data_IF_522574457356
#
_entry.id   IF_522574457356
#
_cell.length_a   1.000
_cell.length_b   1.000
_cell.length_c   1.000
_cell.angle_alpha   90.00
_cell.angle_beta   90.00
_cell.angle_gamma   90.00
#
_symmetry.space_group_name_H-M   'P 1'
#
loop_
_entity.id
_entity.type
_entity.pdbx_description
1 polymer ?
#
# COMPACT_ATOMS: atom_id res chain seq x y z
N UNK A 1 34.06 3.81 -27.08
CA UNK A 1 33.31 2.30 -27.66
C UNK A 1 33.25 1.55 -26.19
N UNK A 2 32.25 0.85 -25.79
CA UNK A 2 32.12 -0.22 -25.23
C UNK A 2 32.39 -0.21 -23.43
N UNK A 3 31.18 -0.13 -23.03
CA UNK A 3 30.93 -0.81 -21.96
C UNK A 3 31.80 -1.97 -21.45
N UNK A 4 31.88 -1.83 -19.96
CA UNK A 4 30.98 -3.37 -19.00
C UNK A 4 31.62 -4.07 -18.15
N UNK A 5 30.95 -4.07 -16.72
CA UNK A 5 31.28 -5.23 -16.00
C UNK A 5 32.63 -4.88 -14.80
N UNK A 6 31.86 -4.95 -13.30
CA UNK A 6 33.07 -5.15 -12.61
C UNK A 6 33.04 -3.62 -12.27
N UNK A 7 31.77 -3.72 -11.00
CA UNK A 7 31.21 -4.56 -9.77
C UNK A 7 29.77 -4.01 -8.95
N UNK A 8 28.85 -4.46 -10.07
CA UNK A 8 27.31 -5.02 -9.61
C UNK A 8 26.97 -5.79 -8.47
N UNK A 9 28.02 -5.71 -7.51
CA UNK A 9 28.25 -6.33 -5.94
C UNK A 9 28.40 -4.97 -4.84
N UNK A 10 27.60 -4.08 -4.95
CA UNK A 10 27.19 -3.14 -3.81
C UNK A 10 25.77 -3.16 -3.50
N UNK A 11 24.81 -3.73 -4.15
CA UNK A 11 23.60 -4.11 -3.86
C UNK A 11 23.31 -3.83 -2.18
N UNK A 12 21.72 -3.33 -2.07
CA UNK A 12 21.06 -3.21 -0.78
C UNK A 12 21.18 -1.75 -0.12
N UNK A 13 20.74 -0.41 -0.90
CA UNK A 13 19.82 0.60 0.11
C UNK A 13 18.76 0.57 -1.01
N UNK A 14 17.60 -0.02 -0.79
CA UNK A 14 16.07 0.61 -1.57
C UNK A 14 16.31 1.90 -1.17
N UNK A 15 16.80 2.47 -2.35
CA UNK A 15 16.08 3.94 -2.36
C UNK A 15 15.11 4.24 -2.42
N UNK A 16 13.95 4.38 -1.36
CA UNK A 16 12.90 4.70 -1.25
C UNK A 16 12.92 6.09 -1.95
N UNK A 17 12.04 5.99 -3.11
CA UNK A 17 11.89 6.97 -3.94
C UNK A 17 10.12 7.27 -3.77
N UNK A 18 9.94 8.25 -3.19
CA UNK A 18 8.52 8.62 -2.41
C UNK A 18 7.70 8.61 -4.08
N UNK A 19 6.46 7.58 -3.98
CA UNK A 19 5.65 7.95 -5.19
C UNK A 19 5.41 9.23 -5.43
N UNK A 20 5.52 9.39 -6.95
CA UNK A 20 4.68 11.10 -7.03
C UNK A 20 3.78 10.73 -6.41
N UNK A 21 2.88 12.58 -5.99
CA UNK A 21 1.91 12.21 -5.67
C UNK A 21 0.86 11.88 -6.56
N UNK A 22 1.30 11.83 -7.77
CA UNK A 22 0.14 10.94 -9.05
C UNK A 22 0.20 9.55 -8.85
N UNK A 23 1.00 9.16 -8.26
CA UNK A 23 1.37 7.59 -7.98
C UNK A 23 0.35 6.91 -6.58
N UNK A 24 0.67 8.01 -5.67
CA UNK A 24 -0.29 7.47 -4.47
C UNK A 24 -1.56 7.82 -4.54
N UNK A 25 -2.10 8.94 -5.86
CA UNK A 25 -3.50 9.14 -5.67
C UNK A 25 -3.92 7.51 -7.20
N UNK A 26 -3.12 7.60 -8.43
CA UNK A 26 -3.71 6.01 -8.61
C UNK A 26 -3.58 5.25 -7.98
N UNK A 27 -2.52 4.79 -7.01
CA UNK A 27 -3.18 3.77 -6.05
C UNK A 27 -4.58 3.94 -5.23
N UNK A 28 -4.63 4.75 -4.35
CA UNK A 28 -5.84 5.30 -3.59
C UNK A 28 -7.01 5.36 -4.90
N UNK A 29 -7.02 5.36 -5.90
CA UNK A 29 -8.30 5.40 -7.13
C UNK A 29 -8.64 4.14 -7.78
N UNK A 30 -7.21 3.23 -7.67
CA UNK A 30 -7.88 1.95 -8.02
C UNK A 30 -8.55 0.94 -6.92
N UNK A 31 -7.84 1.15 -5.74
CA UNK A 31 -8.70 0.68 -4.88
C UNK A 31 -10.11 1.14 -3.93
N UNK A 32 -10.27 2.27 -4.41
CA UNK A 32 -11.83 3.01 -4.22
C UNK A 32 -12.54 2.35 -5.63
N UNK A 33 -13.14 1.04 -5.42
CA UNK A 33 -13.71 0.61 -6.41
C UNK A 33 -15.53 1.26 -6.73
N UNK A 34 -15.75 2.28 -5.44
CA UNK A 34 -17.34 2.31 -5.93
C UNK A 34 -17.36 3.81 -6.36
N UNK A 35 -15.66 4.62 -6.23
CA UNK A 35 -15.80 5.80 -6.34
C UNK A 35 -16.46 6.64 -5.23
N UNK A 36 -16.56 6.17 -4.04
CA UNK A 36 -17.40 7.33 -3.25
C UNK A 36 -15.94 8.32 -2.59
N UNK A 37 -14.49 8.39 -2.92
CA UNK A 37 -13.51 9.12 -2.42
C UNK A 37 -13.31 7.97 -0.73
N UNK A 38 -13.70 7.15 -0.58
CA UNK A 38 -13.24 6.65 0.29
C UNK A 38 -12.61 5.31 0.28
N UNK A 39 -11.74 4.48 1.20
CA UNK A 39 -11.36 2.82 1.11
C UNK A 39 -12.34 2.20 2.33
N UNK A 40 -13.63 1.44 1.78
CA UNK A 40 -13.72 0.78 2.48
C UNK A 40 -12.91 -0.57 3.19
N UNK A 41 -13.52 -1.46 4.12
CA UNK A 41 -12.79 -2.91 3.91
C UNK A 41 -12.44 -3.95 3.30
N UNK A 42 -13.55 -3.96 2.63
CA UNK A 42 -13.91 -4.90 1.44
C UNK A 42 -12.53 -3.99 0.13
N UNK A 43 -13.05 -2.81 -0.28
CA UNK A 43 -11.82 -2.08 -0.92
C UNK A 43 -10.56 -2.86 -0.86
N UNK A 44 -9.90 -2.56 0.56
CA UNK A 44 -8.71 -2.62 1.13
C UNK A 44 -8.23 -4.11 0.82
N UNK A 45 -9.60 -4.97 1.45
CA UNK A 45 -9.02 -6.85 0.97
C UNK A 45 -8.77 -6.63 -0.51
N UNK A 46 -9.58 -6.38 -1.39
CA UNK A 46 -9.72 -6.48 -2.79
C UNK A 46 -8.04 -5.84 -3.56
N UNK A 47 -7.74 -4.77 -3.09
CA UNK A 47 -6.15 -4.23 -2.96
C UNK A 47 -5.14 -5.31 -2.52
N UNK A 48 -5.18 -5.52 -1.31
CA UNK A 48 -3.78 -6.65 -0.97
C UNK A 48 -3.93 -7.69 -1.42
N UNK A 49 -5.15 -8.40 -1.69
CA UNK A 49 -5.25 -9.74 -2.43
C UNK A 49 -4.91 -9.55 -3.91
N UNK A 50 -4.60 -8.11 -4.62
CA UNK A 50 -4.39 -7.66 -6.34
C UNK A 50 -2.77 -7.78 -6.07
N UNK A 51 -2.68 -6.72 -4.99
CA UNK A 51 -1.22 -6.69 -4.41
C UNK A 51 0.08 -7.16 -4.56
N UNK A 52 -0.42 -8.41 -3.20
CA UNK A 52 -0.26 -9.88 -2.74
C UNK A 52 0.57 -10.68 -4.35
N UNK A 53 1.76 -11.21 -4.34
CA UNK A 53 2.51 -12.06 -4.72
C UNK A 53 1.50 -13.65 -4.65
N UNK A 54 1.74 -13.67 -6.30
CA UNK A 54 0.88 -15.17 -6.27
C UNK A 54 0.48 -16.33 -5.52
N UNK A 55 1.97 -16.75 -4.54
CA UNK A 55 2.53 -17.70 -3.84
C UNK A 55 2.28 -17.02 -2.35
N UNK A 56 2.44 -15.56 -2.39
CA UNK A 56 1.70 -15.40 -0.87
C UNK A 56 -0.30 -15.26 -1.02
N UNK A 57 -0.70 -15.31 -1.75
CA UNK A 57 -2.26 -15.26 -1.83
C UNK A 57 -2.52 -16.42 -1.96
N UNK A 58 -1.61 -18.02 -2.61
CA UNK A 58 -2.41 -19.35 -1.98
C UNK A 58 -2.27 -19.99 -0.73
N UNK A 59 -1.47 -19.11 0.02
CA UNK A 59 -1.08 -19.26 1.33
C UNK A 59 -2.20 -18.54 2.14
N UNK A 60 -2.37 -17.41 2.09
CA UNK A 60 -2.92 -16.01 3.44
C UNK A 60 -4.27 -17.08 3.29
N UNK A 61 -4.90 -17.24 4.31
CA UNK A 61 -6.25 -17.46 4.40
C UNK A 61 -6.78 -16.01 4.94
N UNK A 62 -8.33 -16.73 5.27
CA UNK A 62 -9.24 -15.49 5.50
C UNK A 62 -9.14 -14.66 6.99
N UNK A 63 -8.80 -15.44 7.99
CA UNK A 63 -9.01 -14.75 9.17
C UNK A 63 -6.86 -13.60 9.44
N UNK A 64 -6.07 -14.25 8.76
CA UNK A 64 -5.24 -12.98 8.65
C UNK A 64 -5.21 -11.96 7.70
N UNK A 65 -6.22 -12.20 6.44
CA UNK A 65 -6.14 -11.36 5.97
C UNK A 65 -7.38 -9.99 6.47
N UNK A 66 -8.20 -10.32 7.10
CA UNK A 66 -9.18 -9.90 8.10
C UNK A 66 -8.43 -8.83 8.96
N UNK A 67 -7.40 -9.66 9.83
CA UNK A 67 -6.45 -8.80 10.80
C UNK A 67 -5.50 -8.15 10.37
N UNK A 68 -4.82 -7.69 8.85
CA UNK A 68 -4.35 -7.27 8.00
C UNK A 68 -5.09 -5.70 7.97
N UNK A 69 -6.67 -6.11 7.66
CA UNK A 69 -7.05 -5.16 7.34
C UNK A 69 -7.75 -4.43 8.52
N UNK A 70 -8.29 -5.11 9.71
CA UNK A 70 -8.80 -4.11 10.62
C UNK A 70 -7.18 -3.40 11.13
N UNK A 71 -5.82 -3.40 11.42
CA UNK A 71 -4.84 -3.40 11.55
C UNK A 71 -4.66 -1.66 11.14
N UNK A 72 -4.81 -1.96 9.59
CA UNK A 72 -4.98 -0.95 8.48
C UNK A 72 -5.60 0.16 8.94
N UNK A 73 -6.85 -0.32 8.59
CA UNK A 73 -8.18 0.67 9.29
C UNK A 73 -7.90 1.31 11.01
N UNK A 74 -7.23 0.38 11.84
CA UNK A 74 -7.32 0.83 13.10
C UNK A 74 -5.95 2.23 12.95
N UNK A 75 -5.22 1.93 12.67
CA UNK A 75 -3.53 2.72 12.00
C UNK A 75 -4.49 4.46 11.38
N UNK A 76 -4.97 3.99 10.52
CA UNK A 76 -4.92 4.77 9.31
C UNK A 76 -6.40 5.74 9.84
N UNK A 77 -7.55 5.30 10.08
CA UNK A 77 -9.19 5.34 10.52
C UNK A 77 -8.68 6.67 11.39
N UNK A 78 -8.69 8.15 11.45
CA UNK A 78 -8.41 9.00 12.48
C UNK A 78 -9.50 9.81 13.22
N UNK A 79 -10.69 9.72 12.30
CA UNK A 79 -12.00 10.05 12.68
C UNK A 79 -12.95 8.93 12.92
N UNK A 80 -12.75 7.55 13.20
CA UNK A 80 -13.59 6.77 13.68
C UNK A 80 -14.78 6.18 13.10
N UNK A 81 -14.88 6.23 10.92
CA UNK A 81 -15.79 6.40 10.75
C UNK A 81 -15.58 4.97 10.04
N UNK A 82 -14.39 4.18 10.29
CA UNK A 82 -14.36 2.93 9.89
C UNK A 82 -13.85 2.97 7.81
N UNK A 83 -13.45 3.69 7.72
CA UNK A 83 -13.32 4.18 6.63
C UNK A 83 -12.08 4.82 6.23
N UNK A 84 -11.58 5.19 5.29
CA UNK A 84 -9.93 5.92 4.88
C UNK A 84 -10.30 6.63 4.25
N UNK A 85 -10.43 8.39 4.46
CA UNK A 85 -9.91 9.30 3.36
C UNK A 85 -8.87 9.18 2.39
N UNK A 86 -9.16 9.74 1.84
CA UNK A 86 -7.72 10.79 0.73
C UNK A 86 -6.90 11.15 2.18
N UNK A 87 -6.85 12.03 2.87
CA UNK A 87 -6.51 12.71 3.49
C UNK A 87 -5.33 11.78 4.75
N UNK A 88 -6.40 10.59 5.31
CA UNK A 88 -5.91 9.76 5.65
C UNK A 88 -4.83 8.82 5.78
N UNK A 89 -4.90 8.50 4.01
CA UNK A 89 -4.54 7.85 3.48
C UNK A 89 -2.65 8.53 3.11
N UNK A 90 -2.59 9.94 3.06
CA UNK A 90 -2.12 10.76 2.76
C UNK A 90 -1.27 11.22 3.87
N UNK A 91 -1.62 10.95 4.91
CA UNK A 91 -1.42 11.34 6.20
C UNK A 91 -0.35 9.88 6.53
N UNK A 92 -0.84 8.84 6.50
CA UNK A 92 -0.02 7.41 6.94
C UNK A 92 1.10 7.24 5.53
N UNK A 93 1.31 7.68 4.77
CA UNK A 93 2.22 7.46 3.68
C UNK A 93 3.52 8.15 4.14
N UNK A 94 3.02 9.58 4.69
CA UNK A 94 3.85 10.28 5.23
C UNK A 94 4.77 10.12 6.58
N UNK A 95 4.13 9.54 7.63
CA UNK A 95 4.20 8.84 8.60
C UNK A 95 5.14 7.40 8.47
N UNK A 96 4.90 6.78 7.33
CA UNK A 96 6.03 5.48 7.12
C UNK A 96 7.41 6.33 6.23
N UNK A 97 7.05 7.06 6.23
CA UNK A 97 8.37 7.97 5.12
C UNK A 97 9.39 8.76 6.20
N UNK A 98 8.96 8.90 7.30
CA UNK A 98 9.34 9.83 7.92
C UNK A 98 10.65 8.77 9.33
N UNK A 99 10.46 7.86 9.34
CA UNK A 99 10.72 6.54 10.03
C UNK A 99 12.07 5.89 9.42
#
# INVERSE_FOLDING_TARGET
MKDNLDDAAKRTKHRKILPKNDDLYLFFGIADLNHDGYLDGHELRVAFVREMEPAARERVQLPELEEMIDHVIEEDDKDGDALISWQEYLESQLYHDAN
#
